data_IF_335790394342
#
_entry.id   IF_335790394342
#
_cell.length_a   1.000
_cell.length_b   1.000
_cell.length_c   1.000
_cell.angle_alpha   90.00
_cell.angle_beta   90.00
_cell.angle_gamma   90.00
#
_symmetry.space_group_name_H-M   'P 1'
#
loop_
_entity.id
_entity.type
_entity.pdbx_description
1 polymer ?
#
# COMPACT_ATOMS: atom_id res chain seq x y z
N UNK A 1 -40.57 19.80 -55.30
CA UNK A 1 -39.19 19.03 -55.29
C UNK A 1 -38.89 18.79 -53.70
N UNK A 2 -39.70 20.06 -52.72
CA UNK A 2 -39.45 20.17 -51.27
C UNK A 2 -40.03 18.90 -50.60
N UNK A 3 -40.97 18.13 -51.20
CA UNK A 3 -41.12 16.49 -50.38
C UNK A 3 -40.78 15.49 -50.25
N UNK A 4 -39.76 14.98 -51.20
CA UNK A 4 -38.87 14.29 -51.35
C UNK A 4 -37.62 14.30 -50.66
N UNK A 5 -36.90 15.95 -50.32
CA UNK A 5 -36.31 15.86 -49.79
C UNK A 5 -36.25 15.68 -48.12
N UNK A 6 -37.85 16.08 -47.18
CA UNK A 6 -37.97 16.15 -46.22
C UNK A 6 -38.54 14.59 -45.59
N UNK A 7 -38.86 13.91 -46.52
CA UNK A 7 -38.98 12.32 -46.47
C UNK A 7 -37.72 11.44 -46.44
N UNK A 8 -36.65 12.18 -46.88
CA UNK A 8 -35.01 11.78 -46.83
C UNK A 8 -34.24 12.27 -45.85
N UNK A 9 -34.29 13.27 -45.27
CA UNK A 9 -34.37 13.94 -43.83
C UNK A 9 -34.86 13.27 -42.80
N UNK A 10 -36.18 13.11 -42.35
CA UNK A 10 -36.93 12.57 -41.30
C UNK A 10 -36.37 10.99 -41.27
N UNK A 11 -36.18 10.05 -42.42
CA UNK A 11 -35.53 9.11 -42.58
C UNK A 11 -34.49 8.92 -42.58
N UNK A 12 -33.31 10.22 -42.69
CA UNK A 12 -32.09 10.20 -42.07
C UNK A 12 -31.96 10.89 -40.67
N UNK A 13 -33.02 11.37 -39.82
CA UNK A 13 -33.14 11.57 -38.11
C UNK A 13 -33.41 10.14 -37.64
N UNK A 14 -33.80 9.13 -38.47
CA UNK A 14 -34.54 8.62 -37.68
C UNK A 14 -33.40 7.11 -37.64
N UNK A 15 -33.08 6.98 -38.49
CA UNK A 15 -31.93 6.30 -38.71
C UNK A 15 -30.54 6.41 -37.64
N UNK A 16 -30.27 7.74 -37.75
CA UNK A 16 -29.33 8.43 -36.80
C UNK A 16 -29.61 7.78 -35.21
N UNK A 17 -31.02 8.38 -34.90
CA UNK A 17 -31.58 8.28 -33.94
C UNK A 17 -31.69 7.18 -33.18
N UNK A 18 -32.03 5.65 -34.17
CA UNK A 18 -31.67 4.74 -34.16
C UNK A 18 -30.45 3.77 -33.85
N UNK A 19 -29.72 4.22 -34.62
CA UNK A 19 -27.96 3.83 -34.35
C UNK A 19 -27.64 4.34 -32.99
N UNK A 20 -27.82 5.46 -33.00
CA UNK A 20 -27.34 6.18 -31.71
C UNK A 20 -28.33 5.88 -30.25
N UNK A 21 -29.34 5.14 -30.49
CA UNK A 21 -29.84 4.36 -28.98
C UNK A 21 -29.28 3.28 -29.04
N UNK A 22 -29.14 2.37 -30.09
CA UNK A 22 -28.44 1.10 -29.90
C UNK A 22 -27.15 0.88 -29.75
N UNK A 23 -26.38 2.39 -30.17
CA UNK A 23 -24.75 2.36 -29.46
C UNK A 23 -24.87 2.68 -28.00
N UNK A 24 -26.05 3.54 -28.09
CA UNK A 24 -26.11 4.03 -26.37
C UNK A 24 -26.22 2.64 -25.36
N UNK A 25 -27.22 2.08 -26.00
CA UNK A 25 -27.71 0.84 -25.19
C UNK A 25 -26.47 -0.46 -25.31
N UNK A 26 -25.95 0.04 -26.05
CA UNK A 26 -24.88 -1.51 -26.24
C UNK A 26 -23.75 -0.95 -25.13
N UNK A 27 -23.08 0.32 -25.27
CA UNK A 27 -22.53 0.99 -24.11
C UNK A 27 -22.99 1.20 -22.74
N UNK A 28 -24.06 1.50 -22.66
CA UNK A 28 -24.53 1.42 -21.76
C UNK A 28 -24.85 -0.12 -20.69
N UNK A 29 -24.56 -1.21 -21.74
CA UNK A 29 -24.36 -2.90 -20.62
C UNK A 29 -25.31 -3.64 -21.54
N UNK A 30 -26.85 -3.13 -22.05
CA UNK A 30 -27.56 -3.89 -22.19
C UNK A 30 -27.22 -5.05 -23.39
N UNK A 31 -27.45 -6.17 -23.04
CA UNK A 31 -27.33 -7.35 -24.17
C UNK A 31 -28.16 -8.42 -25.01
N UNK A 32 -28.44 -9.09 -26.39
CA UNK A 32 -29.56 -9.30 -26.39
C UNK A 32 -29.02 -10.83 -26.32
N UNK A 33 -29.65 -12.22 -25.45
CA UNK A 33 -29.59 -13.11 -25.12
C UNK A 33 -30.69 -14.11 -25.57
N UNK A 34 -30.38 -15.39 -26.84
CA UNK A 34 -31.16 -15.84 -27.50
C UNK A 34 -31.32 -17.06 -26.98
N UNK A 35 -32.71 -16.53 -26.00
CA UNK A 35 -33.60 -18.35 -25.70
C UNK A 35 -34.91 -18.66 -26.61
N UNK A 36 -35.34 -20.00 -26.92
CA UNK A 36 -36.69 -20.59 -27.74
C UNK A 36 -38.01 -19.77 -27.10
N UNK A 37 -38.17 -18.99 -26.59
CA UNK A 37 -39.31 -18.36 -26.07
C UNK A 37 -38.95 -16.79 -25.87
N UNK A 38 -39.25 -15.96 -27.14
CA UNK A 38 -39.20 -14.45 -26.71
C UNK A 38 -39.55 -13.63 -25.78
N UNK A 39 -39.29 -13.92 -24.78
CA UNK A 39 -38.89 -13.19 -23.70
C UNK A 39 -37.92 -12.25 -24.05
N UNK A 40 -38.59 -10.95 -24.59
CA UNK A 40 -37.00 -9.75 -24.17
C UNK A 40 -36.83 -9.39 -22.42
N UNK A 41 -35.85 -10.11 -21.93
CA UNK A 41 -35.52 -9.48 -20.83
C UNK A 41 -34.50 -8.63 -21.29
N UNK A 42 -35.02 -7.38 -20.77
CA UNK A 42 -33.64 -6.11 -20.56
C UNK A 42 -32.98 -6.75 -19.06
N UNK A 43 -31.94 -7.37 -19.14
CA UNK A 43 -31.37 -7.49 -17.49
C UNK A 43 -30.20 -6.14 -17.44
N UNK A 44 -30.45 -5.47 -16.67
CA UNK A 44 -29.04 -4.45 -16.65
C UNK A 44 -28.16 -5.09 -15.78
N UNK A 45 -26.71 -5.25 -16.97
CA UNK A 45 -25.70 -5.89 -16.45
C UNK A 45 -24.64 -4.74 -15.89
N UNK A 46 -23.37 -5.00 -15.33
CA UNK A 46 -21.98 -4.59 -14.84
C UNK A 46 -21.27 -4.66 -15.69
N UNK A 47 -20.11 -4.10 -15.32
CA UNK A 47 -18.64 -4.26 -15.97
C UNK A 47 -17.51 -4.28 -14.74
N UNK A 48 -16.75 -5.38 -15.24
CA UNK A 48 -15.41 -5.46 -14.01
C UNK A 48 -14.36 -4.67 -15.26
N UNK A 49 -13.51 -3.44 -14.02
CA UNK A 49 -12.70 -3.24 -15.02
C UNK A 49 -11.20 -3.93 -14.64
N UNK A 50 -10.98 -4.93 -14.82
CA UNK A 50 -9.57 -5.70 -13.93
C UNK A 50 -8.21 -5.66 -14.84
N UNK A 51 -7.53 -5.16 -13.51
CA UNK A 51 -5.82 -5.55 -13.97
C UNK A 51 -5.06 -6.05 -12.85
N UNK A 52 -3.95 -6.10 -13.29
CA UNK A 52 -3.05 -7.01 -12.51
C UNK A 52 -1.77 -6.68 -12.87
N UNK A 53 -0.91 -6.90 -11.44
CA UNK A 53 0.76 -6.30 -11.59
C UNK A 53 1.66 -7.72 -11.03
N UNK A 54 2.26 -8.33 -11.75
CA UNK A 54 2.44 -8.15 -13.40
C UNK A 54 1.09 -8.14 -13.93
N UNK A 55 1.00 -7.21 -15.39
CA UNK A 55 0.04 -7.26 -16.95
C UNK A 55 0.11 -9.04 -17.01
N UNK A 56 -0.84 -9.07 -18.03
CA UNK A 56 -0.90 -10.56 -18.79
C UNK A 56 -1.44 -11.51 -18.12
N UNK A 57 -2.19 -11.52 -16.64
CA UNK A 57 -2.44 -13.14 -15.79
C UNK A 57 -3.71 -13.59 -16.70
N UNK A 58 -4.12 -14.53 -16.32
CA UNK A 58 -5.49 -14.87 -16.18
C UNK A 58 -6.33 -14.80 -15.65
N UNK A 59 -7.83 -14.45 -16.24
CA UNK A 59 -8.98 -13.75 -15.30
C UNK A 59 -9.89 -15.36 -15.61
N UNK A 60 -10.59 -15.42 -14.42
CA UNK A 60 -11.63 -16.65 -14.25
C UNK A 60 -12.65 -16.21 -13.15
N UNK A 61 -13.79 -16.09 -13.79
CA UNK A 61 -15.33 -15.51 -12.80
C UNK A 61 -15.75 -16.78 -12.86
N UNK A 62 -16.41 -16.81 -11.55
CA UNK A 62 -17.02 -18.36 -11.33
C UNK A 62 -16.43 -19.57 -11.67
N UNK A 63 -15.24 -19.57 -11.55
CA UNK A 63 -14.23 -20.56 -12.21
C UNK A 63 -14.14 -20.91 -14.02
N UNK A 64 -14.93 -20.08 -14.70
CA UNK A 64 -14.37 -20.07 -15.90
C UNK A 64 -13.29 -19.06 -16.31
N UNK A 65 -12.90 -19.37 -17.27
CA UNK A 65 -11.77 -18.26 -17.60
C UNK A 65 -12.34 -17.66 -19.33
N UNK A 66 -11.99 -16.66 -19.03
CA UNK A 66 -12.58 -15.25 -19.66
C UNK A 66 -11.57 -14.68 -20.42
N UNK A 67 -10.70 -14.03 -20.08
CA UNK A 67 -9.51 -13.58 -20.97
C UNK A 67 -8.49 -12.94 -20.07
N UNK A 68 -6.84 -12.30 -20.37
CA UNK A 68 -6.08 -11.94 -19.93
C UNK A 68 -6.65 -10.72 -19.00
N UNK A 69 -5.80 -9.98 -18.16
CA UNK A 69 -6.03 -9.08 -17.73
C UNK A 69 -5.45 -7.97 -18.37
N UNK A 70 -5.50 -6.41 -17.73
CA UNK A 70 -5.46 -5.23 -18.49
C UNK A 70 -6.90 -5.32 -19.37
N UNK A 71 -8.10 -5.99 -19.03
CA UNK A 71 -9.13 -6.02 -19.79
C UNK A 71 -10.12 -5.29 -18.76
N UNK A 72 -11.59 -4.87 -20.02
CA UNK A 72 -12.70 -4.81 -19.06
C UNK A 72 -13.66 -5.55 -19.77
N UNK A 73 -13.86 -6.76 -18.91
CA UNK A 73 -15.32 -7.51 -19.20
C UNK A 73 -16.67 -7.40 -18.79
N UNK A 74 -17.58 -6.99 -20.12
CA UNK A 74 -19.00 -6.04 -19.70
C UNK A 74 -20.00 -7.33 -19.99
N UNK A 75 -21.14 -6.73 -19.37
CA UNK A 75 -22.06 -8.00 -19.30
C UNK A 75 -22.43 -8.91 -18.34
N UNK A 76 -21.51 -8.40 -17.36
CA UNK A 76 -21.67 -9.57 -15.91
C UNK A 76 -23.19 -9.48 -15.06
N UNK A 77 -24.15 -10.62 -14.55
CA UNK A 77 -25.08 -9.85 -14.64
C UNK A 77 -24.80 -9.01 -13.33
N UNK A 78 -25.40 -8.51 -12.54
CA UNK A 78 -25.23 -8.09 -11.10
C UNK A 78 -25.58 -8.95 -9.76
N UNK A 79 -24.40 -9.30 -9.07
CA UNK A 79 -24.20 -9.91 -7.94
C UNK A 79 -22.56 -10.04 -7.65
N UNK A 80 -22.57 -11.10 -6.35
CA UNK A 80 -21.73 -11.73 -6.30
C UNK A 80 -20.94 -12.34 -7.10
N UNK A 81 -19.82 -12.20 -7.67
CA UNK A 81 -18.80 -13.44 -8.58
C UNK A 81 -17.73 -13.40 -7.87
N UNK A 82 -17.41 -15.08 -7.66
CA UNK A 82 -15.87 -14.94 -7.73
C UNK A 82 -14.76 -14.76 -8.61
N UNK A 83 -13.78 -14.02 -8.38
CA UNK A 83 -12.83 -13.80 -9.38
C UNK A 83 -11.67 -14.53 -8.85
N UNK A 84 -10.76 -15.20 -9.91
CA UNK A 84 -9.73 -15.51 -9.59
C UNK A 84 -8.72 -14.91 -11.07
N UNK A 85 -7.69 -14.90 -10.22
CA UNK A 85 -6.61 -14.23 -11.55
C UNK A 85 -5.13 -14.73 -10.98
N UNK A 86 -5.17 -15.57 -11.86
CA UNK A 86 -3.75 -16.40 -11.95
C UNK A 86 -2.40 -16.42 -13.25
N UNK A 87 -1.21 -16.51 -12.51
CA UNK A 87 -0.14 -16.06 -13.58
C UNK A 87 0.95 -17.12 -13.22
N UNK A 88 1.40 -17.62 -14.06
CA UNK A 88 2.37 -18.53 -13.77
C UNK A 88 3.62 -17.96 -13.25
N UNK A 89 3.65 -18.86 -12.06
CA UNK A 89 5.08 -18.09 -10.85
C UNK A 89 4.58 -17.14 -10.28
N UNK A 90 3.62 -17.16 -9.92
CA UNK A 90 2.86 -16.12 -8.90
C UNK A 90 2.13 -16.94 -8.05
N UNK A 91 1.50 -16.27 -6.60
CA UNK A 91 0.25 -16.75 -6.00
C UNK A 91 -1.10 -16.48 -6.39
N UNK A 92 -1.86 -17.29 -7.01
CA UNK A 92 -3.58 -17.02 -7.41
C UNK A 92 -4.31 -15.83 -6.47
N UNK A 93 -4.51 -15.19 -7.20
CA UNK A 93 -5.09 -13.78 -6.43
C UNK A 93 -6.64 -14.29 -6.51
N UNK A 94 -7.44 -14.03 -5.51
CA UNK A 94 -9.24 -14.87 -5.49
C UNK A 94 -9.99 -13.75 -4.70
N UNK A 95 -10.85 -12.92 -4.99
CA UNK A 95 -12.01 -12.55 -4.47
C UNK A 95 -12.86 -12.77 -4.56
N UNK A 96 -14.32 -12.09 -3.55
CA UNK A 96 -15.63 -12.57 -4.33
C UNK A 96 -16.21 -10.96 -4.63
N UNK A 97 -16.23 -10.72 -5.61
CA UNK A 97 -16.64 -9.65 -6.53
C UNK A 97 -18.47 -8.75 -6.30
N UNK A 98 -18.78 -8.10 -5.45
CA UNK A 98 -19.83 -7.73 -6.12
C UNK A 98 -20.10 -6.72 -7.33
N UNK A 99 -20.89 -6.99 -8.18
CA UNK A 99 -21.30 -5.99 -9.56
C UNK A 99 -22.17 -5.64 -9.12
N UNK A 100 -22.78 -4.55 -9.75
CA UNK A 100 -23.16 -3.28 -9.74
C UNK A 100 -23.70 -3.28 -11.08
N UNK A 101 -25.32 -3.09 -11.35
CA UNK A 101 -25.90 -2.75 -12.46
C UNK A 101 -25.55 -1.25 -13.39
N UNK A 102 -25.10 -1.33 -14.64
CA UNK A 102 -24.71 -0.16 -15.21
C UNK A 102 -23.74 0.61 -14.82
N UNK A 103 -22.82 -0.29 -13.63
CA UNK A 103 -21.73 0.37 -13.15
C UNK A 103 -20.21 -0.28 -13.79
N UNK A 104 -19.36 0.34 -13.39
CA UNK A 104 -17.79 0.02 -13.37
C UNK A 104 -17.78 -0.70 -12.21
N UNK A 105 -16.52 -1.71 -12.17
CA UNK A 105 -15.91 -2.37 -10.48
C UNK A 105 -14.80 -2.52 -11.49
N UNK A 106 -13.70 -1.35 -10.79
CA UNK A 106 -12.08 -1.25 -10.88
C UNK A 106 -11.28 -2.17 -9.66
N UNK A 107 -10.98 -3.52 -10.28
CA UNK A 107 -9.98 -4.21 -9.70
C UNK A 107 -8.39 -4.04 -10.09
N UNK A 108 -7.84 -4.26 -9.57
CA UNK A 108 -6.19 -4.28 -9.25
C UNK A 108 -5.76 -5.33 -8.30
N UNK A 109 -5.47 -6.45 -9.09
CA UNK A 109 -4.87 -7.50 -8.11
C UNK A 109 -3.20 -7.34 -8.17
N UNK A 110 -2.37 -6.96 -7.27
CA UNK A 110 -1.08 -7.46 -6.90
C UNK A 110 -0.73 -8.81 -6.92
N UNK A 111 0.07 -9.53 -7.54
CA UNK A 111 0.42 -11.10 -7.33
C UNK A 111 1.69 -11.33 -7.07
N UNK A 112 1.39 -11.53 -5.97
CA UNK A 112 2.80 -11.96 -5.13
C UNK A 112 3.60 -12.91 -6.13
N UNK A 113 5.06 -12.89 -6.18
CA UNK A 113 6.17 -14.07 -6.71
C UNK A 113 6.12 -15.14 -5.22
N UNK A 114 5.73 -16.47 -6.13
CA UNK A 114 6.09 -17.41 -5.65
C UNK A 114 7.80 -18.21 -5.20
N UNK A 115 8.52 -17.03 -6.23
CA UNK A 115 10.15 -17.08 -5.60
C UNK A 115 10.54 -15.59 -5.64
N UNK A 116 10.40 -15.00 -4.36
CA UNK A 116 10.53 -14.04 -4.24
C UNK A 116 12.74 -13.82 -4.13
N UNK A 117 12.80 -12.35 -5.05
CA UNK A 117 14.28 -11.96 -5.51
C UNK A 117 14.93 -11.26 -4.50
N UNK A 118 15.55 -11.95 -3.16
CA UNK A 118 16.87 -10.90 -2.46
C UNK A 118 17.89 -10.32 -3.34
N UNK A 119 17.91 -9.13 -3.12
CA UNK A 119 19.48 -8.14 -3.72
C UNK A 119 19.50 -7.23 -1.91
N UNK A 120 21.23 -6.93 -2.43
CA UNK A 120 21.68 -6.05 -1.62
C UNK A 120 21.16 -4.59 -1.52
N UNK A 121 20.41 -3.99 -0.80
CA UNK A 121 20.57 -2.48 -0.70
C UNK A 121 22.10 -1.66 -0.38
N UNK A 122 22.58 -2.32 0.82
CA UNK A 122 23.71 -1.67 1.34
C UNK A 122 24.79 -2.78 1.51
N UNK A 123 26.06 -2.48 1.27
CA UNK A 123 26.95 -3.39 1.65
C UNK A 123 28.32 -3.02 2.68
N UNK A 124 28.19 -1.99 3.63
CA UNK A 124 28.47 -1.10 4.69
C UNK A 124 28.15 -1.18 5.87
N UNK A 125 27.07 -2.31 6.01
CA UNK A 125 26.48 -2.19 7.30
C UNK A 125 25.06 -1.28 7.27
N UNK A 126 23.80 -1.76 7.94
CA UNK A 126 23.06 -1.02 8.18
C UNK A 126 22.34 -1.91 9.55
N UNK A 127 21.53 -0.67 10.39
CA UNK A 127 20.76 -1.28 11.82
C UNK A 127 20.17 -0.10 11.64
N UNK A 128 18.97 -0.67 12.53
CA UNK A 128 17.77 -0.10 12.48
C UNK A 128 17.11 1.26 11.83
N UNK A 129 16.65 0.40 10.70
CA UNK A 129 16.47 1.47 9.59
C UNK A 129 14.55 2.01 9.67
N UNK A 130 14.58 3.33 9.24
CA UNK A 130 13.21 3.31 9.42
C UNK A 130 12.69 4.91 8.66
N UNK A 131 11.69 4.35 7.98
CA UNK A 131 11.53 5.19 6.55
C UNK A 131 10.94 6.15 6.77
N UNK A 132 10.82 6.79 6.22
CA UNK A 132 10.20 8.60 6.09
C UNK A 132 8.54 8.52 6.32
N UNK A 133 8.23 9.55 6.61
CA UNK A 133 6.32 9.14 6.68
C UNK A 133 5.32 9.23 5.04
N UNK A 134 6.25 9.72 4.40
CA UNK A 134 5.81 10.00 2.46
C UNK A 134 6.55 8.26 1.98
N UNK A 135 7.18 7.67 2.57
CA UNK A 135 7.95 6.89 1.96
C UNK A 135 9.37 6.85 0.71
N UNK A 136 9.44 7.90 1.23
CA UNK A 136 10.77 8.24 0.06
C UNK A 136 11.69 8.48 0.61
N UNK A 137 12.48 8.43 1.53
CA UNK A 137 13.48 8.59 2.17
C UNK A 137 13.73 7.31 3.26
N UNK A 138 14.74 6.45 3.50
CA UNK A 138 15.25 5.41 4.51
C UNK A 138 16.50 6.07 5.02
N UNK A 139 16.20 6.31 7.12
CA UNK A 139 17.45 6.43 7.30
C UNK A 139 17.79 5.35 8.09
N UNK A 140 19.07 4.82 8.58
CA UNK A 140 19.65 3.89 9.14
C UNK A 140 21.20 4.16 9.94
N UNK A 141 21.15 3.51 10.65
CA UNK A 141 22.52 3.77 11.09
C UNK A 141 23.85 2.82 10.36
N UNK A 142 24.67 3.00 9.98
CA UNK A 142 26.31 2.47 9.53
C UNK A 142 27.34 2.50 10.16
N UNK A 143 27.70 1.58 10.29
CA UNK A 143 29.23 1.21 10.88
C UNK A 143 30.33 1.38 9.64
N UNK A 144 30.25 2.07 8.67
CA UNK A 144 31.23 2.14 7.38
C UNK A 144 32.48 1.97 8.13
N UNK A 145 33.23 1.19 7.80
CA UNK A 145 34.77 1.44 8.23
C UNK A 145 35.58 2.89 7.58
N UNK A 146 35.02 4.06 6.46
CA UNK A 146 35.52 5.07 6.13
C UNK A 146 34.65 6.00 6.71
N UNK A 147 33.44 6.02 6.64
CA UNK A 147 32.53 6.96 7.76
C UNK A 147 31.00 6.04 7.80
N UNK A 148 31.42 6.30 9.46
CA UNK A 148 30.57 5.70 10.26
C UNK A 148 29.77 7.14 10.70
N UNK A 149 28.35 6.61 10.86
CA UNK A 149 27.09 7.15 11.11
C UNK A 149 26.38 7.39 10.62
N UNK A 150 25.09 8.09 10.69
CA UNK A 150 23.79 8.01 9.85
C UNK A 150 23.04 8.28 8.80
N UNK A 151 23.06 7.45 7.81
CA UNK A 151 23.04 7.38 6.27
C UNK A 151 21.41 7.18 5.90
N UNK A 152 21.34 8.17 4.85
CA UNK A 152 19.91 8.38 4.10
C UNK A 152 19.86 8.16 2.95
N UNK A 153 18.95 6.93 2.40
CA UNK A 153 19.03 6.29 0.91
C UNK A 153 17.60 7.16 0.68
N UNK A 154 17.72 8.38 -0.48
CA UNK A 154 16.70 8.54 -1.03
C UNK A 154 15.39 7.28 -1.91
N UNK A 155 14.59 6.82 -2.41
CA UNK A 155 13.77 5.56 -2.36
C UNK A 155 13.07 6.48 -3.81
N UNK A 156 12.69 7.75 -4.34
CA UNK A 156 12.11 8.13 -5.24
C UNK A 156 12.35 8.73 -5.96
N UNK A 157 14.47 8.50 -6.09
CA UNK A 157 14.57 9.91 -7.19
C UNK A 157 15.10 8.74 -8.62
N UNK A 158 14.73 7.77 -8.42
CA UNK A 158 15.51 6.74 -9.49
C UNK A 158 14.27 5.72 -10.26
N UNK A 159 13.29 6.19 -10.33
CA UNK A 159 12.23 5.43 -11.64
C UNK A 159 12.37 4.21 -11.22
N UNK A 160 11.57 3.21 -12.04
CA UNK A 160 11.85 2.00 -11.38
C UNK A 160 12.55 1.01 -10.94
N UNK A 161 14.03 2.12 -10.60
CA UNK A 161 15.09 1.10 -10.12
C UNK A 161 15.83 1.96 -8.78
N UNK A 162 15.17 1.38 -7.62
CA UNK A 162 15.92 1.59 -6.47
C UNK A 162 17.28 1.71 -6.56
N UNK A 163 17.95 0.85 -7.09
CA UNK A 163 19.36 0.74 -7.25
C UNK A 163 20.18 1.86 -8.06
N UNK A 164 19.47 2.84 -8.57
CA UNK A 164 20.31 4.49 -8.52
C UNK A 164 19.92 5.48 -7.80
N UNK A 165 19.64 5.28 -6.62
CA UNK A 165 19.66 6.27 -5.20
C UNK A 165 21.03 6.00 -5.06
N UNK A 166 21.55 7.40 -4.85
CA UNK A 166 22.68 7.57 -4.14
C UNK A 166 22.74 7.60 -2.33
N UNK A 167 23.28 6.48 -2.07
CA UNK A 167 22.97 6.74 -0.39
C UNK A 167 24.05 8.28 0.17
N UNK A 168 23.33 9.16 1.11
CA UNK A 168 24.44 9.55 1.74
C UNK A 168 24.81 9.85 3.23
N UNK A 169 25.83 10.34 3.59
CA UNK A 169 25.37 10.68 5.25
C UNK A 169 25.11 11.72 5.45
N UNK A 170 24.00 11.87 6.75
CA UNK A 170 23.23 13.19 6.48
C UNK A 170 24.11 13.46 8.00
N UNK A 171 25.09 12.57 9.17
CA UNK A 171 25.57 12.62 10.00
C UNK A 171 27.14 11.68 10.41
N UNK A 172 28.06 11.70 10.39
CA UNK A 172 29.20 11.74 10.81
C UNK A 172 29.76 11.38 12.12
N UNK A 173 30.22 9.76 12.60
CA UNK A 173 30.98 10.00 13.70
C UNK A 173 31.75 10.57 13.97
N UNK A 174 32.49 11.40 15.07
CA UNK A 174 33.07 12.35 15.60
C UNK A 174 34.15 11.37 16.18
N UNK A 175 35.22 12.66 17.13
CA UNK A 175 35.90 12.03 18.07
C UNK A 175 34.89 11.18 19.39
N UNK A 176 34.40 12.65 19.59
CA UNK A 176 33.55 12.13 20.86
C UNK A 176 31.87 11.46 20.81
N UNK A 177 31.52 11.51 19.66
CA UNK A 177 30.33 11.14 19.86
C UNK A 177 30.20 9.97 18.33
N UNK A 178 29.64 9.01 18.72
CA UNK A 178 29.36 8.45 17.88
C UNK A 178 28.07 8.14 17.56
N UNK A 179 26.91 8.33 16.37
CA UNK A 179 25.88 8.31 16.17
C UNK A 179 26.15 6.82 15.44
N UNK A 180 26.97 5.72 14.67
CA UNK A 180 26.82 4.97 14.58
C UNK A 180 26.16 3.74 15.28
N UNK A 181 26.56 3.56 16.68
CA UNK A 181 26.07 3.31 17.70
C UNK A 181 24.43 3.28 18.06
N UNK A 182 24.08 4.17 17.73
CA UNK A 182 22.64 4.47 18.09
C UNK A 182 21.59 3.71 17.87
N UNK A 183 20.40 3.64 18.45
CA UNK A 183 19.25 2.61 18.66
C UNK A 183 18.08 3.46 17.82
N UNK A 184 18.35 4.24 17.85
CA UNK A 184 16.44 5.87 17.37
C UNK A 184 16.95 6.65 16.41
N UNK A 185 16.09 6.54 15.41
CA UNK A 185 15.76 7.66 14.07
C UNK A 185 14.57 7.74 14.39
N UNK A 186 13.95 8.92 14.66
CA UNK A 186 12.49 9.57 14.38
C UNK A 186 12.61 10.74 13.27
N UNK A 187 11.69 10.55 12.44
CA UNK A 187 11.13 11.18 11.42
C UNK A 187 10.49 12.89 11.65
N UNK A 188 10.83 14.18 11.22
CA UNK A 188 10.38 15.14 11.57
C UNK A 188 9.13 14.85 10.52
N UNK A 189 7.73 15.56 10.82
CA UNK A 189 6.77 15.43 9.93
C UNK A 189 6.96 15.97 8.49
N UNK A 190 7.83 17.01 8.27
CA UNK A 190 7.92 17.80 7.07
C UNK A 190 9.47 16.90 6.42
N UNK A 191 9.71 16.16 6.72
CA UNK A 191 10.78 15.03 6.44
C UNK A 191 12.31 15.65 5.72
N UNK A 192 12.50 17.13 6.52
CA UNK A 192 13.69 17.90 6.84
C UNK A 192 14.68 17.76 7.73
N UNK A 193 13.96 16.84 9.23
CA UNK A 193 15.01 16.69 9.96
C UNK A 193 14.73 15.77 10.48
N UNK A 194 15.75 14.91 11.37
CA UNK A 194 15.52 13.95 12.28
C UNK A 194 16.02 13.61 13.25
N UNK A 195 15.60 13.07 14.37
CA UNK A 195 15.43 13.15 15.89
C UNK A 195 16.85 11.41 15.85
N UNK A 196 18.32 11.69 16.27
CA UNK A 196 18.90 10.88 16.22
C UNK A 196 19.67 10.24 17.58
N UNK A 197 19.48 9.03 18.07
CA UNK A 197 20.40 8.68 19.37
C UNK A 197 21.93 8.10 18.91
N UNK A 198 22.76 8.92 19.88
CA UNK A 198 23.93 8.49 20.44
C UNK A 198 24.47 7.08 20.90
N UNK A 199 25.63 6.81 20.15
CA UNK A 199 26.08 5.51 21.29
C UNK A 199 26.39 5.97 23.09
N UNK A 200 26.01 7.02 23.88
CA UNK A 200 25.95 7.68 25.13
C UNK A 200 24.37 8.11 25.32
N UNK A 201 23.43 7.24 24.41
CA UNK A 201 22.25 8.10 24.55
C UNK A 201 21.57 9.10 24.79
N UNK A 202 22.58 9.94 24.19
CA UNK A 202 21.62 11.00 23.96
C UNK A 202 21.29 11.39 22.23
N UNK A 203 20.10 12.38 22.46
CA UNK A 203 19.51 12.50 21.26
C UNK A 203 20.19 13.94 20.55
N UNK A 204 19.98 14.26 19.24
CA UNK A 204 20.56 15.19 18.83
C UNK A 204 19.31 14.97 17.34
N UNK A 205 19.08 16.41 17.07
CA UNK A 205 18.12 17.47 15.91
C UNK A 205 19.18 17.59 14.96
N UNK A 206 18.91 17.05 13.90
CA UNK A 206 19.50 16.88 12.73
C UNK A 206 18.82 16.79 11.63
N UNK A 207 19.30 18.40 10.88
CA UNK A 207 19.05 18.99 9.72
C UNK A 207 19.36 18.22 8.46
N UNK A 208 18.94 17.72 7.49
CA UNK A 208 19.07 16.83 6.93
C UNK A 208 19.77 17.63 5.27
N UNK A 209 19.55 19.40 5.10
CA UNK A 209 20.08 20.05 4.31
C UNK A 209 21.79 20.05 4.76
N UNK A 210 21.88 20.95 6.22
CA UNK A 210 23.12 21.15 6.92
C UNK A 210 24.21 20.25 7.37
N UNK A 211 23.16 18.99 7.63
CA UNK A 211 24.22 18.11 8.18
C UNK A 211 24.70 18.29 10.03
N UNK A 212 23.74 19.67 10.58
CA UNK A 212 24.40 20.10 11.67
C UNK A 212 23.18 19.32 12.67
N UNK A 213 24.19 18.82 13.60
CA UNK A 213 23.71 18.15 15.00
C UNK A 213 23.82 19.08 15.83
N UNK A 214 22.21 19.63 16.22
CA UNK A 214 22.09 20.22 17.57
C UNK A 214 21.67 19.05 19.04
N UNK A 215 22.51 19.33 20.02
CA UNK A 215 22.09 18.31 20.81
C UNK A 215 20.87 18.96 21.35
N UNK A 216 19.84 18.29 22.02
CA UNK A 216 18.87 18.14 22.38
C UNK A 216 18.63 17.69 23.65
N UNK A 217 18.08 19.17 24.55
CA UNK A 217 18.36 19.20 26.09
C UNK A 217 17.06 18.41 26.50
N UNK A 218 15.90 18.55 25.49
CA UNK A 218 14.67 18.56 25.92
C UNK A 218 14.10 17.20 24.82
N UNK A 219 14.20 16.31 24.37
CA UNK A 219 14.05 15.49 23.45
C UNK A 219 12.27 15.78 23.06
N UNK A 220 11.66 15.40 24.55
CA UNK A 220 10.18 15.34 24.58
C UNK A 220 9.64 16.22 23.96
N UNK A 221 9.99 17.73 23.93
CA UNK A 221 9.54 19.31 23.59
C UNK A 221 9.36 18.80 22.10
N UNK A 222 10.25 18.42 21.70
CA UNK A 222 10.37 18.05 20.10
C UNK A 222 9.45 17.10 19.53
N UNK A 223 8.96 15.86 20.18
CA UNK A 223 8.53 14.63 19.69
C UNK A 223 6.97 15.82 19.80
N UNK A 224 6.39 16.46 21.24
CA UNK A 224 5.30 17.09 21.43
C UNK A 224 5.25 17.96 20.05
N UNK A 225 6.13 19.03 19.37
CA UNK A 225 6.09 19.87 18.83
C UNK A 225 5.84 19.34 17.38
N UNK A 226 6.53 17.61 17.03
CA UNK A 226 6.28 17.45 15.43
C UNK A 226 4.69 16.20 15.66
N UNK A 227 4.42 16.36 16.85
CA UNK A 227 3.05 15.81 17.45
C UNK A 227 1.61 16.59 17.17
N UNK A 228 1.99 17.72 17.63
CA UNK A 228 1.37 19.11 17.60
C UNK A 228 1.06 19.16 16.03
N UNK A 229 2.35 19.56 15.31
CA UNK A 229 1.97 19.72 13.59
C UNK A 229 1.17 18.84 13.00
N UNK A 230 1.54 17.64 13.48
CA UNK A 230 0.82 16.37 12.55
C UNK A 230 -1.03 16.45 12.88
N UNK A 231 -0.87 16.57 14.19
CA UNK A 231 -2.48 16.25 14.92
C UNK A 231 -2.73 17.55 13.92
N UNK A 232 -2.50 18.74 13.91
CA UNK A 232 -3.05 19.95 13.24
C UNK A 232 -3.61 19.50 11.53
N UNK A 233 -2.12 19.23 11.02
CA UNK A 233 -2.54 18.73 9.92
C UNK A 233 -3.65 17.54 9.20
N UNK A 234 -3.79 16.71 10.34
CA UNK A 234 -4.79 15.85 10.34
C UNK A 234 -6.10 16.64 10.43
N UNK A 235 -6.46 17.27 11.58
CA UNK A 235 -7.39 17.84 11.99
C UNK A 235 -7.98 19.14 10.54
N UNK A 236 -7.12 19.93 10.16
CA UNK A 236 -7.38 20.71 9.05
C UNK A 236 -7.57 19.97 7.71
N UNK A 237 -7.33 18.69 7.55
CA UNK A 237 -7.71 17.49 6.62
C UNK A 237 -9.12 16.76 6.85
N UNK A 238 -9.76 16.34 7.97
CA UNK A 238 -10.41 15.93 8.29
C UNK A 238 -11.73 17.09 8.74
N UNK A 239 -11.50 18.38 8.75
CA UNK A 239 -12.57 19.16 8.56
C UNK A 239 -13.58 19.50 7.56
N UNK A 240 -12.52 18.97 6.66
CA UNK A 240 -13.28 19.40 4.95
C UNK A 240 -14.47 17.72 4.77
N UNK A 241 -14.14 16.92 5.71
CA UNK A 241 -15.04 15.65 5.09
C UNK A 241 -15.81 14.77 5.97
N UNK A 242 -17.27 14.84 5.77
CA UNK A 242 -17.99 14.54 6.11
C UNK A 242 -17.43 13.02 6.73
N UNK A 243 -17.00 12.80 8.16
CA UNK A 243 -17.02 11.95 8.86
C UNK A 243 -17.00 11.59 10.26
N UNK A 244 -17.71 10.65 10.84
CA UNK A 244 -17.97 10.31 12.18
C UNK A 244 -17.30 11.13 13.66
N UNK A 245 -17.60 11.35 14.21
CA UNK A 245 -16.77 12.03 15.80
C UNK A 245 -16.20 11.13 16.04
N UNK A 246 -16.39 9.84 16.44
CA UNK A 246 -15.51 8.92 17.19
C UNK A 246 -14.53 8.61 16.21
N UNK A 247 -15.06 8.21 14.75
CA UNK A 247 -13.85 8.30 13.81
C UNK A 247 -12.89 8.83 13.90
N UNK A 248 -13.35 10.50 13.70
CA UNK A 248 -12.76 12.08 14.11
C UNK A 248 -11.30 11.78 14.71
N UNK A 249 -11.69 11.47 16.06
CA UNK A 249 -11.17 11.03 17.08
C UNK A 249 -10.05 10.12 17.04
N UNK A 250 -10.40 8.84 16.58
CA UNK A 250 -9.49 7.80 16.57
C UNK A 250 -8.59 8.06 15.04
N UNK A 251 -8.98 9.25 14.21
CA UNK A 251 -7.93 9.03 13.18
C UNK A 251 -6.68 10.45 13.45
N UNK A 252 -6.96 10.92 14.39
CA UNK A 252 -6.11 12.02 14.94
C UNK A 252 -5.09 11.21 16.04
N UNK A 253 -4.94 10.29 16.28
CA UNK A 253 -4.53 9.33 17.47
C UNK A 253 -2.91 9.57 17.36
N UNK A 254 -1.73 9.77 18.04
CA UNK A 254 -0.47 9.04 17.63
C UNK A 254 -0.37 7.68 17.25
N UNK A 255 -1.01 6.96 17.36
CA UNK A 255 -1.07 5.46 17.62
C UNK A 255 -1.26 4.83 16.24
N UNK A 256 -2.40 5.91 15.37
CA UNK A 256 -2.93 5.90 14.21
C UNK A 256 -2.03 6.08 12.88
N UNK A 257 -2.09 4.86 12.12
CA UNK A 257 -1.11 4.96 10.97
C UNK A 257 -1.98 5.47 9.71
N UNK A 258 -1.56 6.47 9.33
CA UNK A 258 -2.49 6.81 7.85
C UNK A 258 -1.53 6.66 6.61
N UNK A 259 -2.45 5.95 5.82
CA UNK A 259 -2.04 5.46 4.44
C UNK A 259 -0.95 6.39 3.38
N UNK A 260 -0.06 5.68 2.73
CA UNK A 260 0.79 6.84 1.72
C UNK A 260 0.15 7.98 1.37
N UNK A 261 -1.09 7.70 0.44
CA UNK A 261 -1.74 8.74 -0.11
C UNK A 261 -2.80 9.52 0.74
N UNK A 262 -2.63 9.54 2.03
CA UNK A 262 -3.23 10.03 3.42
C UNK A 262 -4.74 10.11 3.38
N UNK A 263 -5.44 9.11 2.61
CA UNK A 263 -6.76 8.97 2.40
C UNK A 263 -7.26 7.91 2.70
N UNK A 264 -6.34 6.93 4.11
CA UNK A 264 -7.36 5.80 4.54
C UNK A 264 -6.12 6.08 6.05
N UNK A 265 -6.61 5.30 6.63
CA UNK A 265 -6.43 5.01 8.28
C UNK A 265 -6.25 3.71 8.47
N UNK A 266 -5.20 3.26 9.29
CA UNK A 266 -5.48 2.21 10.23
C UNK A 266 -5.53 2.40 11.67
N UNK A 267 -6.88 1.63 12.01
CA UNK A 267 -6.73 1.73 13.67
C UNK A 267 -7.11 0.59 14.56
N UNK A 268 -7.03 0.18 15.59
CA UNK A 268 -7.41 -0.93 16.43
C UNK A 268 -8.54 -0.39 16.97
N UNK A 269 -9.42 -1.66 17.57
CA UNK A 269 -10.82 -1.80 18.22
C UNK A 269 -10.76 -2.92 19.05
N UNK A 270 -10.71 -2.63 20.50
CA UNK A 270 -10.64 -3.51 21.27
C UNK A 270 -12.12 -4.44 21.68
N UNK A 271 -12.20 -5.53 21.05
CA UNK A 271 -13.20 -6.50 21.60
C UNK A 271 -13.59 -7.70 22.28
N UNK A 272 -13.67 -8.01 23.24
CA UNK A 272 -13.66 -9.06 24.17
C UNK A 272 -12.65 -9.40 24.34
N UNK A 273 -11.72 -10.66 24.31
CA UNK A 273 -10.63 -11.40 24.21
C UNK A 273 -9.72 -10.49 22.86
N UNK A 274 -9.99 -10.22 21.53
CA UNK A 274 -9.40 -9.74 20.32
C UNK A 274 -8.95 -8.60 20.03
N UNK A 275 -8.26 -8.18 19.52
CA UNK A 275 -8.16 -6.64 18.44
C UNK A 275 -8.35 -6.83 17.43
N UNK A 276 -9.29 -6.36 16.97
CA UNK A 276 -9.33 -6.13 15.83
C UNK A 276 -8.87 -4.57 14.72
N UNK A 277 -8.08 -5.47 13.93
CA UNK A 277 -7.96 -4.16 12.91
C UNK A 277 -8.10 -3.80 11.54
N UNK A 278 -8.43 -2.51 11.82
CA UNK A 278 -9.51 -1.69 10.47
C UNK A 278 -9.11 -0.64 9.74
N UNK A 279 -9.68 -0.92 8.74
CA UNK A 279 -8.86 0.18 8.23
C UNK A 279 -9.56 0.82 7.44
N UNK A 280 -10.23 2.46 7.86
CA UNK A 280 -11.19 3.22 7.18
C UNK A 280 -10.28 3.85 6.13
N UNK A 281 -11.52 4.06 5.19
CA UNK A 281 -11.52 4.65 3.84
C UNK A 281 -12.54 6.11 3.98
N UNK A 282 -11.40 7.35 3.76
CA UNK A 282 -11.99 8.68 3.02
C UNK A 282 -12.33 9.37 1.96
N UNK A 283 -12.21 7.96 0.78
CA UNK A 283 -12.36 8.43 -0.34
C UNK A 283 -13.21 8.92 -0.95
N UNK A 284 -13.16 9.98 -1.72
CA UNK A 284 -14.85 10.63 -1.79
C UNK A 284 -14.76 10.65 -3.35
N UNK A 285 -15.71 9.87 -4.14
CA UNK A 285 -16.60 9.08 -3.86
C UNK A 285 -15.67 7.87 -3.66
N UNK A 286 -16.14 7.04 -2.77
CA UNK A 286 -15.53 5.95 -2.50
C UNK A 286 -15.51 4.76 -3.50
N UNK A 287 -14.72 4.07 -4.20
CA UNK A 287 -14.37 2.96 -5.17
C UNK A 287 -15.67 1.94 -4.79
N UNK A 288 -16.56 1.89 -6.17
CA UNK A 288 -17.60 0.89 -6.48
C UNK A 288 -17.11 -0.89 -5.64
N UNK A 289 -17.57 -1.13 -4.99
CA UNK A 289 -17.15 -2.46 -4.58
C UNK A 289 -16.60 -2.28 -2.88
N UNK A 290 -15.84 -1.43 -2.97
CA UNK A 290 -15.22 -1.32 -1.48
C UNK A 290 -16.41 -0.44 -0.43
N UNK A 291 -15.94 -0.76 0.66
CA UNK A 291 -16.47 -0.21 1.83
C UNK A 291 -15.45 0.99 2.59
N UNK A 292 -16.62 1.70 3.45
CA UNK A 292 -16.14 2.42 4.36
C UNK A 292 -15.07 2.37 5.35
N UNK A 293 -15.23 1.32 6.35
CA UNK A 293 -14.91 0.89 7.08
C UNK A 293 -14.54 -0.54 6.93
N UNK A 294 -13.46 -1.29 7.16
CA UNK A 294 -13.04 -2.58 6.82
C UNK A 294 -12.31 -3.37 7.65
N UNK A 295 -13.27 -4.82 7.98
CA UNK A 295 -12.30 -5.34 9.29
C UNK A 295 -11.13 -6.04 8.17
N UNK A 296 -9.23 -5.72 8.41
CA UNK A 296 -8.69 -6.53 8.01
C UNK A 296 -8.51 -7.61 8.72
N UNK A 297 -8.50 -7.84 9.66
CA UNK A 297 -7.81 -9.36 10.98
C UNK A 297 -7.94 -9.02 12.31
N UNK A 298 -8.20 -10.27 13.00
CA UNK A 298 -8.14 -9.95 14.48
C UNK A 298 -7.42 -11.05 15.26
N UNK A 299 -6.91 -10.53 15.99
CA UNK A 299 -5.98 -10.62 16.82
C UNK A 299 -6.15 -11.01 17.87
N UNK A 300 -5.92 -12.29 19.35
CA UNK A 300 -6.05 -12.56 20.17
C UNK A 300 -5.20 -11.19 21.32
N UNK A 301 -5.82 -10.61 21.97
CA UNK A 301 -5.17 -9.59 23.08
C UNK A 301 -3.30 -10.36 23.70
N UNK A 302 -3.68 -11.53 23.81
CA UNK A 302 -2.83 -12.31 24.44
C UNK A 302 -1.47 -12.37 23.70
N UNK A 303 -1.76 -12.87 22.08
CA UNK A 303 -0.83 -13.21 21.49
C UNK A 303 0.05 -12.02 20.86
N UNK A 304 1.08 -11.94 20.55
CA UNK A 304 2.11 -11.00 20.38
C UNK A 304 1.51 -10.58 18.83
N UNK A 305 1.25 -9.40 18.79
CA UNK A 305 0.71 -8.49 17.71
C UNK A 305 2.16 -8.42 16.47
N UNK A 306 1.31 -8.01 14.83
CA UNK A 306 2.12 -8.48 14.14
C UNK A 306 2.50 -6.56 14.28
N UNK A 307 4.03 -6.59 13.16
CA UNK A 307 4.49 -5.05 13.38
C UNK A 307 3.72 -4.77 11.86
N UNK A 308 3.14 -3.85 11.84
CA UNK A 308 2.03 -3.42 10.27
C UNK A 308 3.03 -2.03 9.71
N UNK A 309 3.04 -2.05 8.37
CA UNK A 309 3.75 -1.06 7.52
C UNK A 309 2.27 -0.87 6.26
N UNK A 310 2.27 0.30 5.69
CA UNK A 310 1.67 0.31 4.73
C UNK A 310 2.62 0.00 3.74
N UNK A 311 1.62 -0.94 2.59
CA UNK A 311 2.02 -0.64 0.99
C UNK A 311 2.26 0.14 0.56
N UNK A 312 2.57 0.81 -0.68
CA UNK A 312 2.84 1.50 -1.60
C UNK A 312 1.61 2.01 -2.14
N UNK A 313 0.58 1.09 -2.11
CA UNK A 313 -0.52 1.47 -3.28
C UNK A 313 -1.52 1.66 -1.78
N UNK A 314 -1.50 1.76 -0.71
CA UNK A 314 -2.33 2.16 0.35
C UNK A 314 -3.98 1.07 0.08
N UNK A 315 -3.44 -0.21 -0.59
CA UNK A 315 -4.80 -0.83 -0.53
C UNK A 315 -4.34 -2.32 -0.13
N UNK A 316 -3.19 -2.40 0.55
CA UNK A 316 -2.01 -3.25 1.40
C UNK A 316 -1.68 -3.06 2.45
N UNK A 317 -1.68 -4.21 3.07
CA UNK A 317 -0.54 -4.06 4.58
C UNK A 317 0.25 -4.86 4.73
N UNK A 318 2.05 -4.65 4.86
CA UNK A 318 2.76 -5.39 5.40
C UNK A 318 2.88 -5.93 6.77
N UNK A 319 2.30 -7.34 6.97
CA UNK A 319 2.54 -7.42 8.41
C UNK A 319 3.85 -8.60 8.51
N UNK A 320 4.53 -8.28 9.69
CA UNK A 320 5.97 -8.82 9.97
C UNK A 320 5.67 -9.35 11.44
N UNK A 321 5.96 -10.57 11.66
CA UNK A 321 5.79 -11.59 12.58
C UNK A 321 7.78 -12.12 13.34
N UNK A 322 7.74 -12.02 14.27
CA UNK A 322 8.83 -12.86 14.57
C UNK A 322 8.57 -13.87 15.95
N UNK A 323 9.34 -15.31 15.35
CA UNK A 323 9.11 -16.35 15.83
C UNK A 323 9.81 -16.60 17.36
N UNK A 324 8.85 -16.51 18.00
CA UNK A 324 9.15 -16.57 19.48
C UNK A 324 10.14 -17.61 19.51
N UNK A 325 10.41 -18.97 19.43
CA UNK A 325 10.80 -20.16 19.40
C UNK A 325 12.45 -19.99 19.30
N UNK A 326 11.89 -19.36 17.51
CA UNK A 326 13.09 -19.48 16.92
C UNK A 326 13.93 -17.70 16.84
N UNK A 327 14.97 -17.87 17.34
CA UNK A 327 15.81 -16.51 16.93
C UNK A 327 15.67 -16.03 16.09
N UNK A 328 15.82 -14.76 15.06
CA UNK A 328 15.66 -14.33 14.34
C UNK A 328 14.95 -14.50 13.13
N UNK A 329 14.04 -15.56 13.34
CA UNK A 329 13.01 -16.08 12.48
C UNK A 329 11.86 -14.88 12.10
N UNK A 330 11.43 -15.14 11.16
CA UNK A 330 10.71 -13.78 11.02
C UNK A 330 9.23 -14.29 9.85
N UNK A 331 8.25 -14.01 9.57
CA UNK A 331 7.51 -13.95 8.59
C UNK A 331 6.77 -12.63 7.99
N UNK A 332 6.55 -12.60 6.53
CA UNK A 332 6.10 -11.23 6.47
C UNK A 332 5.48 -11.75 4.80
N UNK A 333 3.91 -11.02 5.30
CA UNK A 333 2.76 -11.03 4.89
C UNK A 333 2.68 -9.72 4.12
N UNK A 334 1.73 -10.20 3.13
CA UNK A 334 0.81 -8.85 2.32
C UNK A 334 -0.04 -9.12 2.55
N UNK A 335 -1.66 -8.84 2.79
CA UNK A 335 -2.68 -8.91 3.02
C UNK A 335 -3.29 -7.63 2.56
N UNK A 336 -4.71 -7.42 1.62
CA UNK A 336 -5.35 -6.73 1.30
C UNK A 336 -6.30 -6.00 2.52
N UNK A 337 -6.24 -4.43 2.30
CA UNK A 337 -7.17 -4.08 3.40
C UNK A 337 -8.93 -4.49 3.68
N UNK A 338 -9.28 -5.22 2.66
CA UNK A 338 -10.76 -5.71 3.21
C UNK A 338 -10.39 -7.45 3.76
N UNK A 339 -9.19 -7.38 4.38
CA UNK A 339 -8.85 -9.14 5.01
C UNK A 339 -8.66 -10.14 3.99
N UNK A 340 -8.66 -10.04 2.98
CA UNK A 340 -8.60 -10.79 1.74
C UNK A 340 -7.17 -10.49 1.24
N UNK A 341 -6.78 -11.92 0.62
CA UNK A 341 -5.36 -12.22 -0.09
C UNK A 341 -4.36 -11.91 0.70
N UNK A 342 -4.37 -12.66 1.91
CA UNK A 342 -3.27 -12.61 2.57
C UNK A 342 -2.16 -13.62 2.48
N UNK A 343 -0.72 -12.76 1.67
CA UNK A 343 0.12 -13.88 1.22
C UNK A 343 1.17 -13.90 1.91
N UNK A 344 1.66 -15.03 2.24
CA UNK A 344 3.26 -15.37 2.56
C UNK A 344 4.00 -14.94 1.55
N UNK A 345 5.00 -13.93 1.42
CA UNK A 345 5.88 -13.06 0.93
C UNK A 345 7.32 -13.55 1.16
N UNK A 346 7.63 -13.83 2.76
CA UNK A 346 9.18 -14.16 3.25
C UNK A 346 9.01 -14.85 4.58
N UNK A 347 9.93 -15.80 5.02
CA UNK A 347 9.87 -16.78 6.37
C UNK A 347 11.35 -17.77 6.15
N UNK A 348 11.79 -16.86 6.67
CA UNK A 348 13.26 -16.79 7.39
C UNK A 348 13.73 -15.91 8.03
N UNK A 349 15.09 -15.81 7.53
CA UNK A 349 16.23 -14.91 8.43
C UNK A 349 15.85 -13.75 8.57
N UNK A 350 15.20 -13.06 9.56
CA UNK A 350 14.78 -11.49 10.02
C UNK A 350 16.41 -10.59 11.30
N UNK A 351 16.38 -9.82 10.93
CA UNK A 351 17.21 -8.96 12.16
C UNK A 351 16.39 -7.84 12.40
N UNK A 352 15.16 -7.53 12.34
CA UNK A 352 14.18 -6.48 12.50
C UNK A 352 12.78 -6.75 12.20
N UNK A 353 11.80 -6.63 12.69
CA UNK A 353 10.48 -6.35 12.43
C UNK A 353 10.02 -5.24 11.48
N UNK A 354 10.85 -4.40 11.29
CA UNK A 354 10.40 -3.07 10.36
C UNK A 354 10.69 -3.95 8.95
N UNK A 355 9.88 -3.67 8.29
CA UNK A 355 9.63 -3.67 6.78
C UNK A 355 9.26 -2.83 6.02
N UNK A 356 9.53 -2.19 5.57
CA UNK A 356 9.32 -1.44 4.39
C UNK A 356 8.72 -1.29 2.93
N UNK A 357 7.96 -0.90 2.43
CA UNK A 357 7.29 -1.20 0.85
C UNK A 357 8.06 -0.01 -0.11
N UNK A 358 8.87 -0.19 -1.39
CA UNK A 358 9.75 0.61 -2.01
C UNK A 358 8.04 1.59 -2.68
N UNK A 359 8.76 2.69 -2.69
CA UNK A 359 7.71 3.39 -3.63
C UNK A 359 6.85 2.93 -4.88
N UNK A 360 7.56 2.47 -5.57
CA UNK A 360 6.93 1.52 -6.99
C UNK A 360 6.38 0.33 -6.68
N UNK A 361 6.25 -0.44 -5.23
CA UNK A 361 5.66 -1.34 -5.06
C UNK A 361 5.96 -2.53 -5.65
N UNK A 362 7.53 -3.18 -6.03
CA UNK A 362 7.91 -3.52 -6.91
C UNK A 362 8.97 -4.39 -5.74
N UNK A 363 8.97 -4.19 -4.41
CA UNK A 363 9.99 -4.46 -3.40
C UNK A 363 9.53 -4.23 -2.16
N UNK A 364 10.18 -4.78 -1.54
CA UNK A 364 9.85 -5.02 0.12
C UNK A 364 11.67 -4.23 0.61
N UNK A 365 11.72 -3.53 1.76
CA UNK A 365 13.09 -3.64 2.24
C UNK A 365 12.92 -4.54 4.15
N UNK A 366 14.15 -5.11 3.88
CA UNK A 366 14.02 -5.48 5.01
C UNK A 366 15.51 -5.64 5.57
N UNK A 367 15.79 -5.73 7.09
CA UNK A 367 17.12 -5.82 7.59
C UNK A 367 17.43 -7.21 8.02
N UNK A 368 18.71 -7.91 7.44
CA UNK A 368 18.88 -9.16 7.65
C UNK A 368 20.33 -9.46 7.57
N UNK A 369 20.73 -10.62 7.47
CA UNK A 369 22.53 -11.13 7.25
C UNK A 369 22.08 -12.27 6.45
N UNK A 370 23.13 -12.51 5.86
CA UNK A 370 23.78 -14.12 5.09
C UNK A 370 25.08 -14.49 5.58
N UNK A 371 26.10 -13.68 6.22
CA UNK A 371 26.89 -13.65 7.16
C UNK A 371 26.78 -14.67 8.22
N UNK A 372 28.02 -15.37 8.54
CA UNK A 372 27.98 -16.13 10.00
C UNK A 372 28.19 -15.27 11.12
N UNK A 373 29.30 -14.07 10.55
CA UNK A 373 29.48 -13.08 11.27
C UNK A 373 28.48 -11.86 12.15
N UNK A 374 27.34 -12.39 11.89
CA UNK A 374 25.74 -11.23 11.84
C UNK A 374 26.14 -10.09 11.72
N UNK A 375 26.98 -9.69 10.50
CA UNK A 375 26.87 -8.13 9.99
C UNK A 375 25.48 -7.67 9.24
N UNK A 376 24.78 -7.37 10.07
CA UNK A 376 23.25 -6.81 9.14
C UNK A 376 23.20 -5.71 8.07
N UNK A 377 22.75 -5.86 6.55
CA UNK A 377 22.11 -5.11 6.15
C UNK A 377 21.23 -4.94 5.62
N UNK A 378 20.78 -3.79 4.82
CA UNK A 378 19.74 -3.67 3.74
C UNK A 378 19.56 -4.58 2.65
N UNK A 379 18.44 -5.22 2.70
CA UNK A 379 18.04 -6.34 1.18
C UNK A 379 16.57 -5.57 0.97
N UNK A 380 16.35 -5.27 -0.44
CA UNK A 380 15.60 -5.47 -1.05
C UNK A 380 14.62 -6.83 -1.42
N UNK A 381 13.92 -7.37 -0.85
CA UNK A 381 12.78 -8.42 -1.27
C UNK A 381 12.04 -8.05 -2.57
N UNK A 382 11.61 -8.74 -3.25
CA UNK A 382 11.35 -8.44 -5.27
C UNK A 382 9.75 -8.99 -4.71
N UNK A 383 8.83 -8.49 -4.93
CA UNK A 383 7.35 -9.42 -4.84
C UNK A 383 7.08 -9.28 -6.24
N UNK A 384 7.31 -9.04 -7.14
CA UNK A 384 7.43 -9.48 -8.40
C UNK A 384 8.42 -9.32 -9.53
#
# INVERSE_FOLDING_TARGET
MERNTLFKTILTILLIFGITSALYLYTSGYRFQREEKIKIDFKKTGMLSIKSIPEGANIYIDGELTNATDTTIPGIEPGIHNLKISKSGYVDWEKDVEVFAELVTDITAVLVSGSPRLEPLTNTGAANPIISPSLSKLAYFSNDPLKPGVWVIPLNQGGLSLFKSNPYIVIQDTQRNKYSGGTIIEWSPDEKKILVEDANKLLYLVDLQSGVAQSTSSPEKVRKEWSDELTKKRNDFLERLEIPDNIRTVAVQPTTMWSPDDKKFLYTKAVAQDTEYRVYNMEKPIPIGEKVDNLVFTIKKTDRQPIISWYYDSFHLILTSMDPEEKNRGTINLIRIDGTNNTEIYNNTMYSENVYSSPGGDKLIMLTTFKSTGATNLYTLGIR
#
